data_IF_489513436847
#
_entry.id   IF_489513436847
#
_cell.length_a   1.000
_cell.length_b   1.000
_cell.length_c   1.000
_cell.angle_alpha   90.00
_cell.angle_beta   90.00
_cell.angle_gamma   90.00
#
_symmetry.space_group_name_H-M   'P 1'
#
loop_
_entity.id
_entity.type
_entity.pdbx_description
1 polymer ?
#
# COMPACT_ATOMS: atom_id res chain seq x y z
N UNK A 1 11.52 -4.57 -10.59
CA UNK A 1 11.43 -6.24 -9.77
C UNK A 1 10.45 -5.38 -8.58
N UNK A 2 10.53 -3.90 -7.82
CA UNK A 2 9.64 -3.70 -6.97
C UNK A 2 8.42 -3.27 -7.03
N UNK A 3 7.94 -3.39 -8.81
CA UNK A 3 6.81 -3.01 -9.14
C UNK A 3 5.89 -4.43 -9.60
N UNK A 4 6.90 -5.72 -9.67
CA UNK A 4 6.86 -6.71 -9.94
C UNK A 4 6.15 -7.40 -8.31
N UNK A 5 6.77 -6.93 -7.24
CA UNK A 5 6.34 -7.02 -5.82
C UNK A 5 5.36 -6.28 -5.19
N UNK A 6 5.12 -5.21 -5.53
CA UNK A 6 3.92 -4.51 -5.42
C UNK A 6 2.61 -5.06 -6.23
N UNK A 7 2.70 -5.07 -7.40
CA UNK A 7 1.53 -5.52 -7.79
C UNK A 7 1.02 -6.78 -7.77
N UNK A 8 2.17 -7.69 -7.20
CA UNK A 8 1.80 -9.40 -6.54
C UNK A 8 0.85 -8.90 -4.92
N UNK A 9 1.57 -7.96 -4.20
CA UNK A 9 1.19 -7.52 -2.85
C UNK A 9 0.01 -7.06 -3.17
N UNK A 10 -0.46 -6.18 -4.02
CA UNK A 10 -1.55 -5.33 -3.80
C UNK A 10 -3.04 -6.47 -4.47
N UNK A 11 -2.14 -7.51 -5.33
CA UNK A 11 -3.57 -8.88 -6.01
C UNK A 11 -3.66 -9.71 -4.73
N UNK A 12 -2.62 -9.68 -4.31
CA UNK A 12 -3.09 -10.49 -2.58
C UNK A 12 -3.62 -9.90 -1.36
N UNK A 13 -3.31 -8.58 -1.49
CA UNK A 13 -3.71 -7.72 -0.41
C UNK A 13 -5.17 -7.08 -0.90
N UNK A 14 -5.96 -6.80 -1.96
CA UNK A 14 -7.06 -6.23 -2.39
C UNK A 14 -8.20 -7.28 -2.45
N UNK A 15 -8.35 -8.66 -1.59
CA UNK A 15 -9.75 -8.90 -1.60
C UNK A 15 -10.51 -9.46 -2.61
N UNK A 16 -9.16 -9.80 -3.96
CA UNK A 16 -10.29 -10.62 -5.29
C UNK A 16 -11.01 -12.03 -4.36
N UNK A 17 -12.14 -12.03 -5.85
CA UNK A 17 -12.74 -13.12 -5.76
C UNK A 17 -12.25 -14.09 -6.22
N UNK A 18 -12.58 -15.74 -5.74
CA UNK A 18 -12.60 -16.84 -6.30
C UNK A 18 -12.86 -16.53 -7.93
N UNK A 19 -12.41 -16.99 -8.79
CA UNK A 19 -12.56 -17.05 -10.48
C UNK A 19 -12.02 -15.84 -11.11
N UNK A 20 -11.33 -14.61 -9.96
CA UNK A 20 -10.79 -13.52 -10.58
C UNK A 20 -8.94 -13.39 -11.12
N UNK A 21 -9.22 -12.85 -12.28
CA UNK A 21 -7.71 -13.11 -12.62
C UNK A 21 -7.10 -11.58 -11.59
N UNK A 22 -5.67 -11.93 -11.04
CA UNK A 22 -5.26 -11.13 -10.22
C UNK A 22 -4.17 -9.89 -10.65
N UNK A 23 -3.48 -10.37 -11.63
CA UNK A 23 -2.76 -9.50 -12.47
C UNK A 23 -2.26 -9.80 -13.52
N UNK A 24 -1.98 -9.49 -14.63
CA UNK A 24 -1.25 -9.93 -16.27
C UNK A 24 0.34 -8.93 -16.02
N UNK A 25 1.15 -9.18 -15.89
CA UNK A 25 2.15 -8.07 -16.21
C UNK A 25 3.06 -8.86 -17.34
N UNK A 26 3.11 -8.28 -18.51
CA UNK A 26 3.55 -8.66 -19.64
C UNK A 26 4.81 -7.68 -20.24
N UNK A 27 6.12 -8.08 -19.86
CA UNK A 27 7.15 -7.09 -20.45
C UNK A 27 8.48 -8.36 -21.52
N UNK A 28 9.32 -7.39 -22.02
CA UNK A 28 9.69 -8.20 -23.05
C UNK A 28 10.59 -9.32 -22.35
N UNK A 29 10.89 -9.96 -20.77
CA UNK A 29 11.81 -10.92 -20.90
C UNK A 29 10.80 -11.06 -19.80
N UNK A 30 9.54 -10.94 -19.19
CA UNK A 30 8.78 -11.65 -17.96
C UNK A 30 7.42 -11.37 -18.25
N UNK A 31 6.86 -12.47 -18.19
CA UNK A 31 5.15 -12.54 -18.86
C UNK A 31 4.88 -13.26 -16.90
N UNK A 32 3.87 -12.86 -16.64
CA UNK A 32 3.34 -13.65 -15.19
C UNK A 32 1.64 -13.35 -15.30
N UNK A 33 1.35 -14.20 -15.02
CA UNK A 33 -0.04 -14.55 -14.60
C UNK A 33 -0.49 -14.81 -13.18
N UNK A 34 -1.53 -13.87 -12.10
CA UNK A 34 -1.49 -14.63 -11.08
C UNK A 34 -3.53 -14.62 -11.26
N UNK A 35 -3.56 -15.73 -10.93
CA UNK A 35 -5.12 -16.05 -10.70
C UNK A 35 -5.67 -16.45 -9.47
N UNK A 36 -6.50 -16.15 -8.73
CA UNK A 36 -7.01 -16.92 -7.73
C UNK A 36 -8.69 -17.57 -7.71
N UNK A 37 -8.02 -19.27 -7.71
CA UNK A 37 -8.87 -20.11 -7.60
C UNK A 37 -9.05 -21.16 -6.40
N UNK A 38 -10.70 -21.82 -6.58
CA UNK A 38 -11.29 -21.80 -5.38
C UNK A 38 -10.99 -23.42 -5.63
N UNK A 39 -10.24 -24.27 -4.31
CA UNK A 39 -9.63 -25.49 -4.56
C UNK A 39 -10.67 -26.63 -5.11
N UNK A 40 -12.06 -26.43 -5.03
CA UNK A 40 -12.94 -27.39 -5.95
C UNK A 40 -12.68 -26.97 -7.85
N UNK A 41 -12.30 -26.23 -7.90
CA UNK A 41 -11.82 -25.79 -9.48
C UNK A 41 -10.50 -25.81 -9.98
N UNK A 42 -9.38 -26.08 -8.69
CA UNK A 42 -8.06 -26.50 -9.26
C UNK A 42 -7.83 -28.33 -9.79
N UNK A 43 -8.82 -28.75 -9.61
CA UNK A 43 -8.77 -30.26 -10.94
C UNK A 43 -8.76 -29.57 -12.43
N UNK A 44 -7.64 -30.28 -12.98
CA UNK A 44 -7.59 -30.38 -14.60
C UNK A 44 -7.85 -28.20 -14.85
N UNK A 45 -7.80 -27.15 -13.88
CA UNK A 45 -7.54 -26.05 -14.83
C UNK A 45 -5.70 -25.63 -15.20
N UNK A 46 -6.14 -25.37 -15.88
CA UNK A 46 -4.98 -24.89 -16.90
C UNK A 46 -4.56 -23.32 -16.53
N UNK A 47 -3.19 -22.82 -16.69
CA UNK A 47 -2.97 -21.55 -16.62
C UNK A 47 -2.21 -21.55 -17.19
N UNK A 48 -2.33 -20.10 -18.28
CA UNK A 48 -1.60 -19.83 -18.90
C UNK A 48 -0.93 -18.61 -18.92
N UNK A 49 -0.08 -18.04 -19.36
CA UNK A 49 0.82 -16.80 -18.97
C UNK A 49 -0.77 -16.08 -20.81
N UNK A 50 -0.13 -14.75 -20.80
CA UNK A 50 -0.42 -13.94 -22.17
C UNK A 50 0.33 -14.42 -23.32
N UNK A 51 -0.50 -14.82 -23.97
CA UNK A 51 0.18 -14.51 -25.49
C UNK A 51 0.82 -12.93 -25.67
N UNK A 52 1.79 -12.82 -26.47
CA UNK A 52 2.50 -11.56 -26.53
C UNK A 52 1.50 -11.15 -28.14
N UNK A 53 1.63 -10.00 -28.30
CA UNK A 53 0.41 -9.59 -29.71
C UNK A 53 0.79 -10.42 -30.95
N UNK A 54 1.86 -10.41 -31.14
CA UNK A 54 2.63 -11.46 -32.18
C UNK A 54 2.35 -12.89 -32.54
N UNK A 55 2.53 -13.46 -31.11
CA UNK A 55 1.94 -14.79 -30.89
C UNK A 55 0.46 -14.86 -31.18
N UNK A 56 -0.31 -14.26 -30.55
CA UNK A 56 -1.79 -14.09 -30.82
C UNK A 56 -1.93 -13.76 -32.55
N UNK A 57 -1.38 -12.97 -33.21
CA UNK A 57 -1.83 -12.45 -34.67
C UNK A 57 -1.14 -13.80 -35.33
N UNK A 58 -0.03 -14.82 -34.97
CA UNK A 58 0.47 -16.13 -35.74
C UNK A 58 -0.23 -17.28 -35.05
N UNK A 59 -1.43 -17.45 -34.32
CA UNK A 59 -2.38 -18.35 -33.79
C UNK A 59 -1.42 -19.38 -32.87
N UNK A 60 -0.15 -19.13 -32.11
CA UNK A 60 0.55 -19.37 -31.23
C UNK A 60 -0.17 -19.81 -29.86
N UNK A 61 -0.20 -20.94 -29.48
CA UNK A 61 -1.19 -21.08 -27.91
C UNK A 61 -0.17 -20.55 -27.00
N UNK A 62 -0.46 -19.92 -26.21
CA UNK A 62 0.68 -19.27 -24.38
C UNK A 62 1.04 -20.86 -24.09
N UNK A 63 2.35 -20.79 -23.61
CA UNK A 63 2.60 -22.34 -22.58
C UNK A 63 1.15 -21.97 -21.59
N UNK A 64 0.91 -23.22 -21.21
CA UNK A 64 0.23 -23.64 -20.17
C UNK A 64 0.48 -24.59 -19.34
N UNK A 65 0.63 -24.58 -17.98
CA UNK A 65 0.53 -25.20 -16.96
C UNK A 65 -1.05 -25.85 -16.54
N UNK A 66 -1.01 -27.09 -16.79
CA UNK A 66 -2.32 -28.32 -16.28
C UNK A 66 -1.58 -28.45 -14.99
N UNK A 67 -2.94 -27.95 -13.90
CA UNK A 67 -2.84 -29.19 -12.48
C UNK A 67 -3.53 -30.83 -12.96
N UNK A 68 -2.94 -31.76 -12.38
CA UNK A 68 -3.84 -32.63 -12.64
C UNK A 68 -4.82 -33.13 -12.55
N UNK A 69 -5.71 -33.92 -13.10
CA UNK A 69 -7.26 -33.72 -12.83
C UNK A 69 -7.63 -35.27 -11.80
N UNK A 70 -6.62 -35.99 -11.49
CA UNK A 70 -6.72 -36.99 -10.99
C UNK A 70 -6.91 -37.22 -9.25
N UNK A 71 -7.65 -38.13 -8.60
CA UNK A 71 -7.94 -38.39 -6.79
C UNK A 71 -6.43 -37.95 -6.94
N UNK A 72 -5.70 -37.00 -5.61
CA UNK A 72 -4.33 -36.84 -5.00
C UNK A 72 -4.35 -36.06 -5.72
N UNK A 73 -4.87 -34.44 -6.27
CA UNK A 73 -4.53 -33.27 -6.77
C UNK A 73 -4.19 -32.46 -5.42
N UNK A 74 -4.49 -31.11 -5.93
CA UNK A 74 -4.05 -30.13 -4.86
C UNK A 74 -5.59 -30.20 -3.80
N UNK A 75 -6.23 -30.31 -4.21
CA UNK A 75 -7.51 -30.27 -3.36
C UNK A 75 -6.97 -31.49 -2.06
N UNK A 76 -6.50 -32.35 -1.98
CA UNK A 76 -5.73 -33.24 -0.52
C UNK A 76 -5.75 -32.34 0.01
N UNK A 77 -4.57 -31.36 -0.20
CA UNK A 77 -3.67 -30.62 0.62
C UNK A 77 -4.62 -29.81 1.24
N UNK A 78 -5.97 -28.97 0.52
CA UNK A 78 -6.51 -28.06 1.61
C UNK A 78 -7.50 -28.18 1.97
N UNK A 79 -8.45 -27.61 3.29
CA UNK A 79 -9.49 -27.85 3.42
C UNK A 79 -10.81 -27.52 2.48
N UNK A 80 -11.79 -27.76 2.63
CA UNK A 80 -13.31 -27.47 1.80
C UNK A 80 -13.45 -26.26 1.84
N UNK A 81 -13.33 -24.93 1.22
CA UNK A 81 -13.47 -23.59 1.22
C UNK A 81 -12.36 -22.64 1.44
N UNK A 82 -11.60 -23.25 1.24
CA UNK A 82 -10.39 -22.40 0.84
C UNK A 82 -10.07 -22.15 -0.86
N UNK A 83 -9.38 -21.03 -1.10
CA UNK A 83 -8.88 -20.51 -2.64
C UNK A 83 -7.45 -20.74 -2.61
N UNK A 84 -7.40 -20.69 -3.16
CA UNK A 84 -5.55 -20.83 -3.39
C UNK A 84 -5.07 -19.78 -4.60
N UNK A 85 -4.14 -19.03 -4.74
CA UNK A 85 -3.90 -17.99 -5.38
C UNK A 85 -2.36 -18.75 -5.79
N UNK A 86 -2.62 -18.96 -7.46
CA UNK A 86 -1.57 -19.45 -8.76
C UNK A 86 -1.04 -18.61 -9.33
N UNK A 87 0.07 -18.09 -9.03
CA UNK A 87 0.88 -17.72 -9.91
C UNK A 87 1.75 -18.53 -11.53
N UNK A 88 1.76 -18.18 -12.61
CA UNK A 88 2.67 -18.71 -13.37
C UNK A 88 3.75 -17.55 -14.43
N UNK A 89 4.53 -17.58 -13.91
CA UNK A 89 5.47 -16.71 -14.46
C UNK A 89 6.30 -17.49 -15.67
N UNK A 90 6.75 -17.06 -16.98
CA UNK A 90 7.38 -17.43 -18.12
C UNK A 90 8.65 -16.31 -18.26
N UNK A 91 9.75 -16.73 -18.29
CA UNK A 91 10.65 -15.90 -18.69
C UNK A 91 10.88 -16.06 -19.75
N UNK A 92 11.32 -14.82 -20.13
CA UNK A 92 11.62 -15.25 -22.31
C UNK A 92 12.68 -15.24 -22.46
N UNK A 93 12.76 -16.44 -23.00
CA UNK A 93 14.30 -16.88 -23.29
C UNK A 93 14.60 -16.09 -24.41
N UNK A 94 15.51 -15.15 -24.40
CA UNK A 94 16.00 -14.58 -25.65
C UNK A 94 16.25 -15.74 -26.69
N UNK A 95 15.58 -15.40 -27.90
CA UNK A 95 16.53 -16.38 -28.66
C UNK A 95 17.60 -16.67 -29.01
N UNK A 96 18.71 -17.74 -29.14
CA UNK A 96 19.53 -17.88 -29.65
C UNK A 96 19.47 -18.48 -30.89
N UNK A 97 18.87 -17.51 -31.91
CA UNK A 97 18.57 -18.48 -33.34
C UNK A 97 18.92 -19.53 -33.75
N UNK A 98 18.25 -20.89 -33.87
CA UNK A 98 17.51 -21.59 -34.89
C UNK A 98 16.73 -22.71 -34.46
N UNK A 99 16.29 -22.77 -35.38
CA UNK A 99 15.51 -24.25 -35.76
C UNK A 99 14.13 -24.83 -34.67
N UNK A 100 13.24 -24.63 -35.83
CA UNK A 100 12.35 -25.41 -36.52
C UNK A 100 11.70 -26.66 -35.27
N UNK A 101 10.14 -26.55 -34.67
CA UNK A 101 9.36 -27.57 -35.41
C UNK A 101 8.41 -27.51 -34.04
N UNK A 102 7.55 -27.17 -34.32
CA UNK A 102 5.95 -27.84 -33.64
C UNK A 102 4.94 -27.80 -33.97
N UNK A 103 3.78 -28.39 -33.99
CA UNK A 103 2.76 -29.10 -34.64
C UNK A 103 1.33 -28.28 -34.05
N UNK A 104 0.15 -27.99 -35.33
CA UNK A 104 -0.88 -27.55 -34.73
C UNK A 104 -1.86 -28.89 -34.47
N UNK A 105 -2.89 -28.30 -33.04
CA UNK A 105 -4.06 -28.64 -32.79
C UNK A 105 -5.12 -27.89 -32.69
N UNK A 106 -6.33 -27.93 -34.19
CA UNK A 106 -7.24 -27.44 -33.89
C UNK A 106 -8.50 -27.48 -33.14
N UNK A 107 -9.22 -26.56 -32.78
CA UNK A 107 -10.14 -26.65 -32.09
C UNK A 107 -11.73 -26.05 -32.69
N UNK A 108 -12.91 -26.59 -32.02
CA UNK A 108 -13.98 -26.22 -33.24
C UNK A 108 -14.92 -25.59 -32.51
N UNK A 109 -15.94 -24.87 -33.05
CA UNK A 109 -16.76 -23.77 -32.65
C UNK A 109 -17.55 -24.10 -31.71
N UNK A 110 -17.71 -22.91 -30.97
CA UNK A 110 -18.37 -22.90 -29.51
C UNK A 110 -19.67 -21.72 -29.98
N UNK A 111 -20.93 -22.14 -30.34
CA UNK A 111 -22.16 -21.29 -30.34
C UNK A 111 -22.58 -20.65 -28.64
N UNK A 112 -22.01 -19.83 -28.26
CA UNK A 112 -22.12 -19.07 -27.01
C UNK A 112 -22.74 -17.23 -27.52
N UNK A 113 -24.01 -16.94 -26.75
CA UNK A 113 -24.57 -15.27 -26.69
C UNK A 113 -23.14 -14.65 -26.61
N UNK A 114 -23.04 -13.39 -27.64
CA UNK A 114 -21.90 -12.88 -27.50
C UNK A 114 -22.26 -11.94 -26.68
N UNK A 115 -21.22 -11.48 -25.65
CA UNK A 115 -21.34 -10.28 -24.81
C UNK A 115 -20.46 -9.06 -24.61
N UNK A 116 -20.67 -8.32 -24.82
CA UNK A 116 -19.31 -6.80 -25.06
C UNK A 116 -19.47 -6.81 -23.47
N UNK A 117 -18.03 -6.70 -22.93
CA UNK A 117 -17.78 -6.09 -21.68
C UNK A 117 -17.37 -4.40 -22.19
N UNK A 118 -17.75 -3.65 -21.00
CA UNK A 118 -17.12 -1.99 -21.09
C UNK A 118 -16.71 -1.95 -19.52
N UNK A 119 -15.69 -1.37 -19.89
CA UNK A 119 -15.17 -1.05 -17.99
C UNK A 119 -14.94 0.54 -18.11
N UNK A 120 -15.22 0.90 -17.29
CA UNK A 120 -15.05 2.66 -16.50
C UNK A 120 -14.50 2.30 -15.36
N UNK A 121 -13.18 2.93 -15.76
CA UNK A 121 -12.26 3.10 -14.58
C UNK A 121 -12.32 4.25 -13.54
N UNK A 122 -11.64 4.56 -12.26
CA UNK A 122 -11.42 5.84 -11.56
C UNK A 122 -11.14 6.98 -12.53
N UNK A 123 -11.75 7.93 -12.35
CA UNK A 123 -11.36 9.13 -12.95
C UNK A 123 -11.74 9.57 -14.12
N UNK A 124 -12.03 7.76 -14.87
CA UNK A 124 -12.49 8.20 -16.29
C UNK A 124 -13.76 8.59 -16.81
N UNK A 125 -13.72 9.97 -17.60
CA UNK A 125 -14.26 10.86 -18.14
C UNK A 125 -14.60 10.63 -19.78
N UNK A 126 -15.93 10.17 -20.08
CA UNK A 126 -15.76 10.21 -21.57
C UNK A 126 -16.57 8.93 -22.06
N UNK A 127 -16.91 8.78 -23.56
CA UNK A 127 -17.05 7.21 -23.58
C UNK A 127 -16.38 6.46 -24.32
N UNK A 128 -17.02 5.33 -23.76
CA UNK A 128 -15.76 3.82 -23.79
C UNK A 128 -16.66 2.90 -25.05
N UNK A 129 -16.48 2.43 -26.04
CA UNK A 129 -17.16 1.96 -27.14
C UNK A 129 -16.53 0.71 -26.99
N UNK A 130 -17.51 -0.41 -27.28
CA UNK A 130 -17.58 -1.64 -27.60
C UNK A 130 -18.07 -2.39 -29.05
N UNK A 131 -17.51 -3.79 -29.71
CA UNK A 131 -17.91 -3.85 -30.57
C UNK A 131 -18.60 -5.35 -30.46
N UNK A 132 -19.71 -5.25 -30.86
CA UNK A 132 -20.83 -6.80 -30.86
C UNK A 132 -20.75 -7.50 -32.23
N UNK A 133 -19.84 -6.77 -33.05
CA UNK A 133 -19.69 -7.68 -34.48
C UNK A 133 -19.04 -6.37 -35.39
N UNK A 134 -18.38 -6.75 -36.42
CA UNK A 134 -17.52 -5.36 -37.63
C UNK A 134 -18.79 -4.15 -37.60
N UNK A 135 -19.84 -4.07 -37.74
CA UNK A 135 -20.88 -3.42 -37.93
C UNK A 135 -21.38 -2.68 -36.87
N UNK A 136 -21.38 -3.06 -35.70
CA UNK A 136 -22.12 -2.46 -34.38
C UNK A 136 -21.21 -2.40 -33.04
N UNK A 137 -21.37 -0.76 -33.01
CA UNK A 137 -20.62 -0.12 -31.99
C UNK A 137 -21.65 -0.02 -30.96
N UNK A 138 -21.78 -0.55 -30.12
CA UNK A 138 -22.25 0.34 -28.19
C UNK A 138 -20.89 1.52 -27.84
N UNK A 139 -21.82 2.15 -27.32
CA UNK A 139 -21.15 3.28 -26.64
C UNK A 139 -21.68 3.94 -25.03
N UNK A 140 -20.72 3.65 -23.90
CA UNK A 140 -21.34 3.78 -22.36
C UNK A 140 -20.60 5.14 -22.31
N UNK A 141 -21.17 5.98 -21.29
CA UNK A 141 -20.32 7.26 -20.65
C UNK A 141 -20.11 7.06 -19.40
N UNK A 142 -18.55 6.94 -19.33
CA UNK A 142 -17.81 6.85 -17.78
C UNK A 142 -18.15 8.41 -17.20
N UNK A 143 -18.59 8.47 -15.91
CA UNK A 143 -18.63 9.55 -15.19
C UNK A 143 -17.35 9.98 -14.04
N UNK A 144 -17.00 9.22 -14.24
CA UNK A 144 -15.28 8.80 -13.10
C UNK A 144 -15.33 8.36 -11.95
N UNK A 145 -16.63 7.55 -12.06
CA UNK A 145 -16.80 6.22 -11.46
C UNK A 145 -16.78 5.25 -11.68
N UNK A 146 -15.86 4.02 -11.13
CA UNK A 146 -15.30 2.41 -11.71
C UNK A 146 -16.78 1.70 -11.87
N UNK A 147 -16.89 1.19 -13.14
CA UNK A 147 -18.39 0.74 -13.45
C UNK A 147 -17.86 -0.20 -14.31
N UNK A 148 -18.45 -1.45 -14.55
CA UNK A 148 -18.73 -2.61 -15.68
C UNK A 148 -19.81 -2.58 -15.94
N UNK A 149 -19.84 -2.71 -17.54
CA UNK A 149 -21.09 -3.11 -18.04
C UNK A 149 -21.26 -4.44 -19.14
N UNK A 150 -22.02 -5.35 -18.48
CA UNK A 150 -22.22 -6.43 -19.46
C UNK A 150 -23.11 -6.57 -20.17
N UNK A 151 -23.27 -6.29 -21.99
CA UNK A 151 -24.35 -5.84 -22.39
C UNK A 151 -24.53 -6.75 -23.50
N UNK A 152 -25.60 -7.69 -23.47
CA UNK A 152 -26.19 -9.11 -24.53
C UNK A 152 -26.17 -8.52 -25.95
N UNK A 153 -25.49 -9.07 -26.95
CA UNK A 153 -25.58 -8.63 -28.15
C UNK A 153 -26.77 -9.12 -28.51
N UNK A 154 -28.00 -8.37 -28.33
CA UNK A 154 -29.24 -9.11 -28.97
C UNK A 154 -29.57 -8.41 -30.02
N UNK A 155 -30.17 -9.09 -31.01
CA UNK A 155 -30.77 -8.40 -32.50
C UNK A 155 -32.25 -8.33 -31.97
N UNK A 156 -32.18 -6.75 -32.57
CA UNK A 156 -33.22 -6.88 -32.91
C UNK A 156 -34.61 -6.19 -31.79
N UNK A 157 -34.35 -5.93 -30.82
CA UNK A 157 -34.83 -4.84 -30.22
C UNK A 157 -34.93 -3.61 -29.65
N UNK A 158 -35.83 -2.26 -30.60
CA UNK A 158 -35.60 -1.17 -30.06
C UNK A 158 -36.22 -0.73 -28.27
N UNK A 159 -34.78 -0.65 -27.36
CA UNK A 159 -35.14 -0.54 -26.18
C UNK A 159 -35.59 1.09 -25.94
N UNK A 160 -36.73 0.81 -25.62
CA UNK A 160 -37.15 2.30 -25.54
C UNK A 160 -36.73 2.45 -24.09
N UNK A 161 -35.83 3.86 -24.07
CA UNK A 161 -35.38 4.70 -23.19
C UNK A 161 -36.19 4.99 -22.18
N UNK A 162 -36.55 4.24 -21.11
CA UNK A 162 -37.25 4.53 -19.86
C UNK A 162 -36.44 5.30 -19.03
N UNK A 163 -36.91 6.63 -18.83
CA UNK A 163 -36.30 7.77 -17.92
C UNK A 163 -37.25 8.05 -16.59
N UNK A 164 -36.32 8.23 -15.36
CA UNK A 164 -36.75 8.89 -14.08
C UNK A 164 -37.22 10.17 -14.39
N UNK A 165 -38.09 10.94 -14.23
CA UNK A 165 -38.83 12.05 -13.55
C UNK A 165 -38.96 12.01 -11.90
N UNK A 166 -39.06 12.98 -11.45
CA UNK A 166 -39.11 13.21 -10.20
C UNK A 166 -40.41 14.28 -10.20
N UNK A 167 -41.69 13.64 -10.23
CA UNK A 167 -42.73 14.76 -10.27
C UNK A 167 -43.13 14.82 -8.42
N UNK A 168 -42.97 15.59 -7.86
CA UNK A 168 -43.20 16.68 -6.62
C UNK A 168 -42.56 16.64 -5.16
N UNK A 169 -41.71 17.61 -5.34
CA UNK A 169 -40.97 17.82 -4.01
C UNK A 169 -40.64 18.73 -3.57
N UNK A 170 -40.41 19.56 -2.84
CA UNK A 170 -40.40 20.98 -1.87
C UNK A 170 -38.37 20.47 -2.08
N UNK A 171 -37.72 19.80 -2.44
CA UNK A 171 -36.32 20.01 -2.14
C UNK A 171 -35.49 19.92 -3.49
N UNK A 172 -33.77 20.09 -2.95
CA UNK A 172 -32.60 20.13 -4.10
C UNK A 172 -32.79 19.01 -4.92
N UNK A 173 -33.78 18.07 -5.73
CA UNK A 173 -33.71 17.01 -6.42
C UNK A 173 -33.18 17.47 -7.40
N UNK A 174 -31.97 17.15 -8.43
CA UNK A 174 -31.15 17.27 -9.73
C UNK A 174 -31.78 16.16 -10.32
N UNK A 175 -32.41 15.92 -11.51
CA UNK A 175 -32.97 15.10 -12.59
C UNK A 175 -31.68 14.17 -12.86
N UNK A 176 -30.52 15.40 -13.03
CA UNK A 176 -29.47 14.40 -13.44
C UNK A 176 -28.29 13.30 -13.16
N UNK A 177 -29.12 13.67 -11.51
CA UNK A 177 -28.20 12.63 -10.48
C UNK A 177 -29.11 11.32 -10.49
N UNK A 178 -30.48 10.77 -10.82
CA UNK A 178 -31.11 9.91 -10.88
C UNK A 178 -30.28 8.81 -11.81
N UNK A 179 -30.37 7.54 -11.74
CA UNK A 179 -30.36 6.53 -12.18
C UNK A 179 -31.59 5.14 -11.58
N UNK A 180 -31.71 4.66 -12.89
CA UNK A 180 -32.33 3.65 -13.09
C UNK A 180 -31.90 2.70 -12.61
N UNK A 181 -32.14 1.52 -11.82
CA UNK A 181 -31.64 0.77 -10.87
C UNK A 181 -32.22 -0.36 -11.29
N UNK A 182 -33.76 -0.65 -11.76
CA UNK A 182 -33.86 -1.94 -12.23
C UNK A 182 -35.42 -1.15 -12.67
N UNK A 183 -35.66 -2.16 -13.91
CA UNK A 183 -36.51 -2.33 -14.94
C UNK A 183 -37.38 -3.47 -14.55
N UNK A 184 -38.91 -3.76 -14.19
CA UNK A 184 -39.85 -4.39 -14.70
C UNK A 184 -40.38 -4.20 -15.75
N UNK A 185 -41.60 -5.30 -16.16
CA UNK A 185 -42.69 -5.13 -17.09
C UNK A 185 -43.70 -4.07 -17.10
N UNK A 186 -43.44 -3.50 -15.17
CA UNK A 186 -44.82 -3.06 -14.36
C UNK A 186 -43.79 -2.03 -13.81
N UNK A 187 -42.85 -1.97 -13.13
CA UNK A 187 -42.70 -0.77 -12.69
C UNK A 187 -40.74 -0.43 -12.68
N UNK A 188 -40.35 0.74 -12.70
CA UNK A 188 -39.03 1.18 -12.89
C UNK A 188 -38.40 2.04 -11.32
N UNK A 189 -37.51 1.13 -10.90
CA UNK A 189 -36.95 1.99 -9.57
C UNK A 189 -35.65 2.58 -10.30
N UNK A 190 -35.39 4.08 -9.58
CA UNK A 190 -34.60 4.52 -9.64
C UNK A 190 -33.70 4.81 -8.18
N UNK A 191 -32.45 5.09 -8.39
CA UNK A 191 -31.90 5.64 -7.02
C UNK A 191 -31.39 7.03 -7.42
N UNK A 192 -31.66 8.26 -6.43
CA UNK A 192 -30.80 9.42 -6.64
C UNK A 192 -30.20 9.98 -5.59
N UNK A 193 -28.71 10.55 -5.86
CA UNK A 193 -28.22 11.00 -5.19
C UNK A 193 -28.53 12.40 -4.32
N UNK A 194 -28.14 12.47 -2.95
CA UNK A 194 -29.00 14.11 -2.81
C UNK A 194 -27.19 14.17 -2.26
N UNK A 195 -26.14 13.90 -2.51
CA UNK A 195 -25.23 15.02 -2.01
C UNK A 195 -24.00 15.53 -2.45
N UNK A 196 -24.39 16.25 -3.69
CA UNK A 196 -23.76 17.28 -4.65
C UNK A 196 -23.51 18.41 -4.20
N UNK A 197 -25.03 19.11 -3.87
CA UNK A 197 -25.44 20.29 -3.60
C UNK A 197 -25.23 20.66 -2.07
N UNK A 198 -24.88 19.97 -0.87
CA UNK A 198 -24.71 20.05 -0.10
C UNK A 198 -23.02 21.08 -0.04
N UNK A 199 -21.98 20.59 -0.74
CA UNK A 199 -20.66 21.27 -1.04
C UNK A 199 -20.15 22.49 -2.04
N UNK A 200 -21.82 23.01 -1.80
CA UNK A 200 -21.72 24.27 -2.83
C UNK A 200 -21.76 25.64 -2.24
N UNK A 201 -21.37 25.99 -0.73
CA UNK A 201 -20.26 27.21 0.45
C UNK A 201 -19.19 26.80 -0.02
N UNK A 202 -18.64 26.62 -1.27
CA UNK A 202 -16.64 26.81 -1.54
C UNK A 202 -16.51 28.66 -0.54
N UNK A 203 -15.84 28.89 0.39
CA UNK A 203 -15.53 29.61 1.27
C UNK A 203 -14.63 30.30 0.47
N UNK A 204 -14.99 31.74 0.22
CA UNK A 204 -13.85 32.49 -0.41
C UNK A 204 -11.85 32.51 -0.23
N UNK A 205 -12.09 31.61 1.05
CA UNK A 205 -10.48 31.75 1.68
C UNK A 205 -10.04 30.20 0.82
N UNK A 206 -11.42 29.31 0.47
CA UNK A 206 -10.51 28.05 -0.45
C UNK A 206 -10.31 28.12 -1.60
N UNK A 207 -11.21 29.44 -2.65
CA UNK A 207 -10.92 29.99 -3.94
C UNK A 207 -9.04 30.89 -3.51
N UNK A 208 -8.80 31.44 -2.82
CA UNK A 208 -7.62 31.67 -2.59
C UNK A 208 -5.92 31.02 -2.27
N UNK A 209 -6.55 30.23 -1.39
CA UNK A 209 -5.97 28.86 -1.57
C UNK A 209 -5.45 28.12 -3.09
N UNK A 210 -6.51 27.70 -3.82
CA UNK A 210 -6.32 27.33 -4.64
C UNK A 210 -5.65 27.92 -5.90
N UNK A 211 -5.81 29.60 -5.93
CA UNK A 211 -5.36 30.26 -6.93
C UNK A 211 -3.57 30.30 -6.03
N UNK A 212 -3.27 30.09 -4.96
CA UNK A 212 -1.79 30.61 -4.80
C UNK A 212 -0.88 29.04 -4.78
N UNK A 213 -2.00 27.75 -4.99
CA UNK A 213 -1.35 27.20 -5.34
C UNK A 213 -0.78 27.22 -6.79
N UNK A 214 -1.92 27.22 -7.92
CA UNK A 214 -1.41 27.47 -8.77
C UNK A 214 -0.62 27.91 -9.73
N UNK A 215 -0.22 29.33 -9.02
CA UNK A 215 0.74 30.30 -9.17
C UNK A 215 1.77 30.24 -8.42
N UNK A 216 1.62 28.71 -7.78
CA UNK A 216 2.99 28.09 -7.16
C UNK A 216 4.15 27.03 -7.95
N UNK A 217 2.55 26.14 -8.86
CA UNK A 217 2.78 25.03 -9.48
C UNK A 217 3.49 25.95 -11.14
N UNK A 218 3.16 27.20 -11.42
CA UNK A 218 3.42 27.78 -12.65
C UNK A 218 4.55 28.44 -12.10
N UNK A 219 4.99 29.12 -11.39
CA UNK A 219 6.15 29.26 -10.93
C UNK A 219 7.46 28.26 -11.12
N UNK A 220 7.38 27.28 -10.47
CA UNK A 220 8.04 25.69 -10.43
C UNK A 220 8.09 25.15 -12.09
N UNK A 221 7.25 25.75 -12.91
CA UNK A 221 7.40 25.12 -14.16
C UNK A 221 8.24 26.33 -15.04
N UNK A 222 8.40 27.34 -14.52
CA UNK A 222 9.09 28.24 -15.70
C UNK A 222 10.90 27.63 -15.13
N UNK A 223 11.09 27.04 -13.59
CA UNK A 223 12.20 26.87 -13.19
C UNK A 223 12.68 25.73 -13.75
N UNK A 224 12.11 25.00 -13.35
CA UNK A 224 12.19 23.59 -14.62
C UNK A 224 12.49 23.66 -15.94
N UNK A 225 12.39 24.42 -16.87
CA UNK A 225 12.52 24.66 -18.51
C UNK A 225 13.70 25.50 -18.67
N UNK A 226 14.28 25.77 -17.54
CA UNK A 226 15.78 27.21 -17.53
C UNK A 226 16.60 26.32 -17.45
N UNK A 227 17.26 24.90 -17.13
CA UNK A 227 18.27 24.20 -16.33
C UNK A 227 18.34 23.21 -17.86
N UNK A 228 17.53 23.08 -18.96
CA UNK A 228 17.46 21.97 -19.60
C UNK A 228 18.44 22.47 -20.41
N UNK A 229 19.21 23.23 -20.96
CA UNK A 229 20.02 23.12 -22.05
C UNK A 229 21.48 23.23 -21.51
N UNK A 230 22.18 22.40 -20.66
CA UNK A 230 23.37 22.10 -20.53
C UNK A 230 23.68 20.80 -21.19
N UNK A 231 24.25 20.62 -22.47
CA UNK A 231 24.80 19.22 -23.38
C UNK A 231 24.40 18.16 -22.04
N UNK A 232 23.97 17.48 -23.20
CA UNK A 232 23.52 15.89 -22.90
C UNK A 232 25.22 15.41 -23.07
N UNK A 233 25.94 14.83 -22.40
CA UNK A 233 26.98 13.71 -22.46
C UNK A 233 26.06 12.81 -22.53
N UNK A 234 26.40 12.02 -23.43
CA UNK A 234 25.71 10.41 -24.05
C UNK A 234 26.21 9.20 -23.31
N UNK A 235 26.09 8.64 -22.27
CA UNK A 235 26.59 7.95 -21.22
C UNK A 235 26.80 7.18 -19.68
N UNK A 236 25.78 8.16 -19.70
CA UNK A 236 25.63 7.73 -17.97
C UNK A 236 23.97 6.97 -18.11
N UNK A 237 23.67 6.28 -17.30
CA UNK A 237 22.53 5.16 -17.58
C UNK A 237 21.92 6.38 -16.53
N UNK A 238 20.56 6.01 -16.16
CA UNK A 238 19.54 6.74 -15.89
C UNK A 238 19.41 5.91 -14.56
N UNK A 239 20.41 6.70 -13.68
CA UNK A 239 19.94 6.24 -12.01
C UNK A 239 18.54 6.88 -11.97
N UNK A 240 17.64 5.88 -12.03
CA UNK A 240 16.20 5.89 -12.15
C UNK A 240 16.18 6.88 -10.92
N UNK A 241 14.94 7.39 -11.45
CA UNK A 241 14.13 8.58 -10.81
C UNK A 241 13.06 8.15 -9.77
N UNK A 242 13.97 7.90 -8.57
CA UNK A 242 13.19 6.84 -7.44
C UNK A 242 12.08 7.65 -6.96
N UNK A 243 10.61 7.21 -7.12
CA UNK A 243 9.46 8.42 -7.21
C UNK A 243 9.35 8.98 -5.54
N UNK A 244 9.42 10.32 -5.98
CA UNK A 244 9.76 11.67 -4.58
C UNK A 244 8.29 11.19 -3.98
N UNK A 245 8.57 9.98 -3.02
CA UNK A 245 7.30 9.79 -2.06
C UNK A 245 7.27 11.31 -1.08
N UNK A 246 6.15 11.93 -1.53
CA UNK A 246 5.56 12.95 -0.78
C UNK A 246 5.60 13.20 1.06
N UNK A 247 6.73 13.04 1.18
CA UNK A 247 6.72 12.89 3.00
C UNK A 247 6.31 14.19 3.41
N UNK A 248 5.99 15.03 2.73
CA UNK A 248 5.31 16.02 3.23
C UNK A 248 3.78 15.78 3.36
N UNK A 249 3.12 15.40 2.55
CA UNK A 249 1.79 14.65 2.82
C UNK A 249 1.59 13.90 3.68
N UNK A 250 2.33 12.92 3.91
CA UNK A 250 2.56 11.77 4.53
C UNK A 250 2.65 12.57 6.40
N UNK A 251 3.49 13.33 6.32
CA UNK A 251 3.86 13.90 7.84
C UNK A 251 1.98 14.60 8.35
N UNK A 252 1.79 16.03 6.80
CA UNK A 252 0.81 16.36 7.63
C UNK A 252 -0.52 15.69 7.79
N UNK A 253 -0.64 14.55 7.23
CA UNK A 253 -1.39 13.71 7.57
C UNK A 253 -1.69 12.78 8.78
N UNK A 254 -0.58 12.48 8.90
CA UNK A 254 -0.33 12.28 10.40
C UNK A 254 -0.82 13.15 11.47
N UNK A 255 -0.16 14.47 11.57
CA UNK A 255 -0.39 15.62 12.14
C UNK A 255 -2.24 15.48 12.44
N UNK A 256 -2.80 15.90 11.33
CA UNK A 256 -3.95 16.12 10.79
C UNK A 256 -5.10 14.81 11.84
N UNK A 257 -4.40 13.55 11.82
CA UNK A 257 -5.21 12.65 12.46
C UNK A 257 -4.95 12.78 14.06
N UNK A 258 -4.13 13.52 13.98
CA UNK A 258 -3.38 13.25 16.14
C UNK A 258 -4.18 14.73 16.44
N UNK A 259 -4.21 15.60 15.39
CA UNK A 259 -4.87 16.81 15.86
C UNK A 259 -6.63 16.28 15.87
N UNK A 260 -7.06 15.52 15.37
CA UNK A 260 -8.36 15.21 15.06
C UNK A 260 -8.51 14.51 16.47
N UNK A 261 -7.56 13.49 17.12
CA UNK A 261 -7.78 12.51 18.21
C UNK A 261 -7.73 13.60 19.45
N UNK A 262 -6.71 14.61 19.34
CA UNK A 262 -6.95 16.01 20.22
C UNK A 262 -8.19 16.62 20.33
N UNK A 263 -9.11 17.04 19.31
CA UNK A 263 -10.15 17.71 18.99
C UNK A 263 -11.48 16.68 20.06
N UNK A 264 -11.25 15.35 19.81
CA UNK A 264 -12.13 14.51 20.62
C UNK A 264 -11.63 15.05 21.97
N UNK A 265 -10.56 14.99 22.52
CA UNK A 265 -10.16 14.72 24.12
C UNK A 265 -10.58 16.09 25.07
N UNK A 266 -11.32 17.28 24.15
CA UNK A 266 -11.60 18.45 25.03
C UNK A 266 -13.31 18.18 25.10
N UNK A 267 -13.48 17.02 25.15
CA UNK A 267 -14.66 16.52 26.25
C UNK A 267 -14.14 16.22 27.62
N UNK A 268 -13.61 15.49 27.62
CA UNK A 268 -12.87 15.43 29.48
C UNK A 268 -12.53 16.09 30.13
N UNK A 269 -13.02 15.75 31.04
CA UNK A 269 -12.82 16.19 32.37
C UNK A 269 -11.38 17.07 32.94
N UNK A 270 -11.29 18.14 33.56
CA UNK A 270 -9.76 18.76 33.68
C UNK A 270 -8.75 18.00 34.60
N UNK A 271 -9.50 16.74 35.35
CA UNK A 271 -8.53 15.92 36.09
C UNK A 271 -8.05 14.71 35.17
N UNK A 272 -8.98 14.27 34.11
CA UNK A 272 -8.39 13.14 33.31
C UNK A 272 -7.37 13.78 32.44
N UNK A 273 -7.43 14.61 32.07
CA UNK A 273 -6.19 15.56 31.50
C UNK A 273 -5.23 15.41 31.80
N UNK A 274 -5.34 15.91 33.47
CA UNK A 274 -4.02 15.73 33.76
C UNK A 274 -3.32 14.67 34.25
N UNK A 275 -4.13 13.80 34.78
CA UNK A 275 -3.63 11.86 34.30
C UNK A 275 -2.93 11.76 33.16
N UNK A 276 -3.94 12.33 32.20
CA UNK A 276 -3.23 11.90 30.28
C UNK A 276 -2.55 12.92 30.38
N UNK A 277 -1.65 13.92 30.88
CA UNK A 277 -1.14 14.91 30.27
C UNK A 277 0.93 14.48 29.94
N UNK A 278 1.33 13.33 30.95
CA UNK A 278 2.22 12.44 30.65
C UNK A 278 2.29 11.99 28.67
N UNK A 279 0.99 11.44 28.86
CA UNK A 279 0.69 10.56 27.59
C UNK A 279 0.75 11.19 26.39
N UNK A 280 0.78 12.54 26.73
CA UNK A 280 0.91 13.62 25.77
C UNK A 280 1.96 14.13 25.58
N UNK A 281 2.82 14.26 26.72
CA UNK A 281 4.34 14.80 26.50
C UNK A 281 5.19 14.11 25.72
N UNK A 282 5.03 12.76 26.12
CA UNK A 282 5.62 11.61 25.94
C UNK A 282 5.34 11.16 23.96
N UNK A 283 4.14 11.08 23.70
CA UNK A 283 3.37 10.70 22.42
C UNK A 283 3.92 12.63 21.38
N UNK A 284 3.40 13.39 21.98
CA UNK A 284 4.08 14.92 20.97
C UNK A 284 5.90 14.59 21.14
N UNK A 285 6.12 14.65 22.05
CA UNK A 285 7.40 14.26 21.72
C UNK A 285 8.41 13.26 20.97
N UNK A 286 7.77 12.20 20.86
CA UNK A 286 8.30 11.31 19.99
C UNK A 286 7.59 11.43 18.22
N UNK A 287 6.30 12.11 18.63
CA UNK A 287 6.56 12.77 16.90
C UNK A 287 6.93 13.96 16.55
N UNK A 288 7.45 14.90 17.59
CA UNK A 288 8.29 15.81 17.00
C UNK A 288 9.73 15.54 17.10
N UNK A 289 10.14 14.76 18.03
CA UNK A 289 11.94 13.80 17.59
C UNK A 289 11.75 12.95 16.43
N UNK A 290 11.12 12.58 16.03
CA UNK A 290 10.28 11.60 14.56
C UNK A 290 10.48 12.59 13.38
N UNK A 291 9.75 14.27 13.42
CA UNK A 291 9.79 14.79 12.56
C UNK A 291 10.85 15.45 12.66
N UNK A 292 11.67 15.93 13.55
CA UNK A 292 13.30 16.52 13.22
C UNK A 292 14.18 15.58 12.85
N UNK A 293 14.07 13.99 13.09
CA UNK A 293 15.14 13.01 12.85
C UNK A 293 14.68 12.73 11.15
N UNK A 294 13.32 12.99 10.72
CA UNK A 294 13.28 13.00 8.80
C UNK A 294 13.45 14.28 8.64
N UNK A 295 13.74 15.58 9.17
CA UNK A 295 13.66 16.82 8.24
C UNK A 295 15.74 17.01 8.50
N UNK A 296 16.51 16.13 9.23
CA UNK A 296 17.64 16.49 9.54
C UNK A 296 17.98 14.93 8.39
N UNK A 297 17.46 13.89 8.44
CA UNK A 297 17.86 12.68 7.62
C UNK A 297 17.82 13.71 6.04
N UNK A 298 16.24 14.37 5.66
CA UNK A 298 16.32 14.95 4.48
C UNK A 298 17.11 16.23 3.89
N UNK A 299 17.77 16.69 5.13
CA UNK A 299 18.68 17.84 5.06
C UNK A 299 20.34 17.07 4.70
N UNK A 300 20.38 16.22 5.10
CA UNK A 300 22.12 15.50 5.55
C UNK A 300 22.47 14.66 3.85
N UNK A 301 20.89 13.79 3.71
CA UNK A 301 20.58 12.93 2.32
C UNK A 301 20.79 14.06 1.08
N UNK A 302 20.57 15.13 0.89
CA UNK A 302 20.69 16.07 -0.04
C UNK A 302 22.11 16.54 0.01
N UNK A 303 23.18 16.52 1.45
CA UNK A 303 24.12 17.21 1.50
C UNK A 303 25.32 16.52 1.10
N UNK A 304 25.16 14.79 1.38
CA UNK A 304 25.70 13.76 0.73
C UNK A 304 25.53 13.16 -0.50
N UNK A 305 24.29 13.69 -1.29
CA UNK A 305 24.25 13.59 -2.62
C UNK A 305 24.95 14.41 -3.57
N UNK A 306 24.94 15.48 -2.84
CA UNK A 306 25.74 16.98 -3.62
C UNK A 306 27.38 16.24 -4.05
N UNK A 307 27.82 15.61 -2.27
CA UNK A 307 29.17 15.50 -2.72
C UNK A 307 29.11 14.35 -3.15
N UNK A 308 28.61 13.14 -3.40
CA UNK A 308 28.83 11.87 -3.98
C UNK A 308 29.07 12.35 -5.59
N UNK A 309 27.70 13.40 -5.99
CA UNK A 309 28.04 14.00 -7.14
C UNK A 309 29.37 14.81 -7.90
N UNK A 310 29.44 15.08 -7.13
CA UNK A 310 31.09 16.09 -6.63
C UNK A 310 31.97 15.34 -7.07
N UNK A 311 32.00 14.02 -6.29
CA UNK A 311 33.14 12.96 -6.31
C UNK A 311 33.09 12.29 -7.42
N UNK A 312 31.52 11.74 -7.85
CA UNK A 312 31.65 11.36 -9.47
C UNK A 312 32.14 12.07 -10.93
N UNK A 313 32.14 13.80 -10.58
CA UNK A 313 32.37 14.04 -11.46
C UNK A 313 33.70 14.43 -11.54
N UNK A 314 34.49 14.60 -10.51
CA UNK A 314 36.03 14.28 -10.20
C UNK A 314 36.41 13.27 -10.57
N UNK A 315 36.16 12.18 -10.65
CA UNK A 315 36.43 11.21 -10.88
C UNK A 315 36.18 10.53 -12.29
N UNK A 316 35.34 11.15 -13.09
CA UNK A 316 34.56 10.68 -14.43
C UNK A 316 35.64 12.21 -15.10
N UNK A 317 36.41 13.42 -14.60
CA UNK A 317 37.14 13.80 -15.09
C UNK A 317 38.88 13.50 -15.25
N UNK A 318 38.99 13.00 -14.02
CA UNK A 318 40.34 12.03 -13.51
C UNK A 318 40.45 10.80 -14.77
N UNK A 319 39.15 10.52 -14.68
CA UNK A 319 39.20 9.42 -15.76
C UNK A 319 39.32 9.65 -17.32
N UNK A 320 38.45 10.94 -17.72
CA UNK A 320 38.62 11.46 -19.23
C UNK A 320 40.34 11.74 -19.20
N UNK A 321 41.11 12.73 -18.50
CA UNK A 321 41.92 13.13 -18.41
C UNK A 321 43.20 12.05 -18.19
N UNK A 322 43.15 11.01 -17.50
CA UNK A 322 44.35 10.12 -16.69
C UNK A 322 44.94 9.31 -18.34
N UNK A 323 46.48 8.96 -18.25
CA UNK A 323 47.13 7.97 -19.00
C UNK A 323 46.78 6.62 -19.08
N UNK A 324 46.67 5.72 -19.82
CA UNK A 324 46.49 4.06 -19.69
C UNK A 324 47.85 3.83 -18.28
N UNK A 325 48.79 4.31 -18.01
CA UNK A 325 49.64 3.66 -16.90
C UNK A 325 49.39 4.50 -15.87
N UNK A 326 48.57 5.54 -15.59
CA UNK A 326 48.40 5.82 -14.45
C UNK A 326 47.04 5.16 -14.04
N UNK A 327 45.66 4.29 -14.66
CA UNK A 327 45.00 4.15 -14.36
C UNK A 327 45.14 2.80 -14.20
N UNK A 328 46.19 2.04 -14.42
CA UNK A 328 46.90 0.63 -13.13
C UNK A 328 46.94 1.09 -12.30
N UNK A 329 48.07 2.12 -12.06
CA UNK A 329 48.22 2.32 -10.81
C UNK A 329 47.48 3.02 -9.69
N UNK A 330 46.33 3.66 -10.38
CA UNK A 330 44.94 4.20 -9.78
C UNK A 330 44.11 2.27 -8.40
N UNK A 331 44.13 1.90 -10.20
CA UNK A 331 43.38 0.15 -9.63
C UNK A 331 44.17 -0.60 -8.54
N UNK A 332 45.56 -0.21 -8.32
CA UNK A 332 46.56 -1.23 -7.19
C UNK A 332 46.49 -0.06 -6.22
N UNK A 333 46.18 1.19 -5.91
CA UNK A 333 46.41 1.56 -4.83
C UNK A 333 44.73 1.63 -4.48
N UNK A 334 43.50 1.68 -5.43
CA UNK A 334 42.29 1.35 -4.94
C UNK A 334 41.98 0.12 -4.03
N UNK A 335 42.99 -0.97 -4.19
CA UNK A 335 43.03 -2.17 -4.10
C UNK A 335 43.52 -2.50 -2.56
N UNK A 336 44.45 -1.39 -2.34
CA UNK A 336 45.53 -1.56 -1.20
C UNK A 336 44.62 -1.38 0.11
N UNK A 337 44.33 -2.45 0.89
CA UNK A 337 44.29 -2.45 2.41
C UNK A 337 44.18 -1.34 3.00
N UNK A 338 42.95 -0.70 3.24
CA UNK A 338 42.97 0.63 4.28
C UNK A 338 43.53 0.33 5.80
N UNK A 339 44.28 -0.28 5.69
CA UNK A 339 44.89 -0.84 7.16
C UNK A 339 45.60 0.77 8.03
N UNK A 340 46.28 1.10 6.66
CA UNK A 340 47.34 2.17 7.27
C UNK A 340 46.54 3.42 7.55
N UNK A 341 45.53 3.74 7.24
CA UNK A 341 44.68 4.72 7.51
C UNK A 341 43.71 4.47 8.68
N UNK A 342 43.84 3.53 9.11
CA UNK A 342 43.16 3.22 10.44
C UNK A 342 43.45 3.97 11.58
N UNK A 343 45.00 4.08 11.87
CA UNK A 343 45.55 4.76 12.82
C UNK A 343 45.12 6.23 13.28
N UNK A 344 45.04 6.46 12.41
CA UNK A 344 44.65 8.11 13.08
C UNK A 344 43.20 8.26 13.29
N UNK A 345 42.29 7.67 12.43
CA UNK A 345 40.82 7.63 12.79
C UNK A 345 40.05 6.67 13.32
N UNK A 346 40.13 6.31 14.31
CA UNK A 346 39.87 4.99 15.00
C UNK A 346 38.01 5.36 15.03
N UNK A 347 37.73 7.57 15.28
CA UNK A 347 36.33 7.44 15.42
C UNK A 347 35.60 7.05 13.81
N UNK A 348 36.07 7.08 13.09
CA UNK A 348 35.46 7.26 11.66
C UNK A 348 35.47 5.64 11.27
N UNK A 349 36.41 5.13 12.26
CA UNK A 349 36.34 3.70 11.73
C UNK A 349 35.14 2.92 12.57
N UNK A 350 35.11 3.45 14.08
CA UNK A 350 33.61 2.95 14.93
C UNK A 350 32.86 3.12 14.46
N UNK A 351 32.46 4.27 13.77
CA UNK A 351 31.51 4.72 13.14
C UNK A 351 31.10 3.90 11.94
N UNK A 352 31.77 4.08 10.84
CA UNK A 352 31.83 2.55 9.87
C UNK A 352 31.52 1.15 10.21
N UNK A 353 32.16 1.01 10.94
CA UNK A 353 31.73 -0.51 11.98
C UNK A 353 30.49 -0.94 12.74
N UNK A 354 30.11 0.84 13.26
CA UNK A 354 28.84 0.66 14.10
C UNK A 354 27.59 0.65 12.85
N UNK A 355 28.03 1.55 11.83
CA UNK A 355 26.49 1.47 10.94
C UNK A 355 26.36 0.24 9.89
N UNK A 356 27.62 -0.53 9.69
CA UNK A 356 27.68 -2.18 8.92
C UNK A 356 27.06 -3.08 10.09
N UNK A 357 27.09 -2.81 11.25
CA UNK A 357 26.71 -4.01 11.82
C UNK A 357 25.08 -3.60 12.78
N UNK A 358 25.04 -2.41 12.76
CA UNK A 358 23.66 -1.96 13.44
C UNK A 358 22.56 -1.66 12.57
N UNK A 359 21.41 -2.01 12.18
CA UNK A 359 20.48 -1.81 11.47
C UNK A 359 20.09 -0.30 11.78
N UNK A 360 19.73 -0.18 13.05
CA UNK A 360 19.33 1.50 13.47
C UNK A 360 20.69 2.45 13.33
N UNK A 361 21.34 1.80 13.44
CA UNK A 361 22.64 3.30 12.97
C UNK A 361 22.92 3.10 11.43
N UNK A 362 22.65 2.20 10.57
CA UNK A 362 22.57 2.30 9.16
C UNK A 362 22.03 3.42 8.67
N UNK A 363 20.48 3.76 9.36
CA UNK A 363 19.64 4.32 9.03
C UNK A 363 20.30 5.58 9.16
N UNK A 364 20.66 6.38 10.20
CA UNK A 364 21.27 7.62 10.51
C UNK A 364 22.70 7.77 9.82
N UNK A 365 23.37 6.62 9.98
CA UNK A 365 24.64 6.86 9.24
C UNK A 365 25.21 6.74 7.73
N UNK A 366 24.85 5.76 7.26
CA UNK A 366 24.93 5.72 5.54
C UNK A 366 24.37 6.14 4.70
N UNK A 367 24.90 6.30 3.79
CA UNK A 367 24.50 6.78 2.44
C UNK A 367 24.19 5.49 1.54
N UNK A 368 23.02 5.21 1.15
CA UNK A 368 22.19 4.68 0.57
C UNK A 368 21.85 5.25 -0.97
N UNK A 369 22.33 4.65 -1.99
CA UNK A 369 21.36 5.33 -3.19
C UNK A 369 19.88 4.74 -3.83
N UNK A 370 19.51 3.92 -2.86
CA UNK A 370 18.40 3.04 -2.99
C UNK A 370 17.39 3.13 -2.56
N UNK A 371 17.43 3.81 -1.06
CA UNK A 371 16.73 4.07 -0.05
C UNK A 371 17.22 5.49 1.13
N UNK A 372 16.25 6.30 0.66
CA UNK A 372 16.67 7.53 1.58
C UNK A 372 16.36 7.63 3.14
N UNK A 373 17.60 8.48 3.38
CA UNK A 373 17.32 8.47 4.97
C UNK A 373 15.75 8.28 5.45
N UNK A 374 15.16 9.55 4.85
CA UNK A 374 13.65 10.03 5.63
C UNK A 374 12.67 8.33 5.78
N UNK A 375 12.97 7.76 4.45
CA UNK A 375 11.86 6.60 4.00
C UNK A 375 12.63 5.58 5.60
N UNK A 376 14.01 5.66 5.65
CA UNK A 376 14.46 4.50 6.59
C UNK A 376 13.89 4.45 7.58
N UNK A 377 13.80 6.35 7.97
CA UNK A 377 13.69 6.57 9.48
C UNK A 377 12.54 6.38 9.84
N UNK A 378 11.41 7.01 9.18
CA UNK A 378 9.66 6.49 8.41
C UNK A 378 9.29 5.34 8.74
N UNK A 379 10.23 4.61 8.03
CA UNK A 379 9.60 2.58 8.72
C UNK A 379 10.29 2.11 10.18
N UNK A 380 11.48 2.88 10.53
CA UNK A 380 11.71 2.97 11.86
C UNK A 380 10.92 3.35 12.97
N UNK A 381 10.41 3.98 13.06
CA UNK A 381 9.08 4.88 13.21
C UNK A 381 7.54 4.17 13.14
N UNK A 382 7.58 4.02 11.95
CA UNK A 382 6.49 2.71 11.98
C UNK A 382 6.51 1.41 12.75
N UNK A 383 7.45 0.70 12.41
CA UNK A 383 8.07 -0.45 13.29
C UNK A 383 7.46 0.12 15.15
N UNK A 384 8.14 1.46 15.41
CA UNK A 384 8.01 1.52 16.83
C UNK A 384 6.68 1.90 17.28
N UNK A 385 6.10 2.62 16.26
CA UNK A 385 4.47 3.00 16.40
C UNK A 385 3.52 1.70 16.54
N UNK A 386 3.74 0.79 15.50
CA UNK A 386 3.21 -0.75 15.91
C UNK A 386 3.28 -1.51 16.81
N UNK A 387 4.66 -1.04 17.56
CA UNK A 387 5.13 -2.01 18.81
C UNK A 387 4.58 -1.09 19.94
N UNK A 388 4.45 0.12 19.73
CA UNK A 388 3.44 0.61 21.40
C UNK A 388 1.63 0.76 20.58
N UNK A 389 1.88 0.32 19.93
CA UNK A 389 -0.26 0.17 19.40
C UNK A 389 -0.42 -1.25 19.91
N UNK A 390 0.59 -2.53 19.59
CA UNK A 390 0.66 -3.59 20.18
C UNK A 390 0.48 -3.94 21.89
N UNK A 391 1.25 -2.86 22.39
CA UNK A 391 1.40 -2.67 23.98
C UNK A 391 -0.09 -2.42 24.27
N UNK A 392 -0.51 -0.85 23.62
CA UNK A 392 -1.64 -1.21 24.07
C UNK A 392 -2.97 -1.60 23.69
N UNK A 393 -3.05 -2.81 23.01
CA UNK A 393 -3.83 -3.54 22.80
C UNK A 393 -3.58 -4.57 23.65
N UNK A 394 -2.55 -4.92 24.10
CA UNK A 394 -2.44 -6.14 25.08
C UNK A 394 -2.66 -5.88 26.56
N UNK A 395 -2.51 -4.58 26.10
CA UNK A 395 -3.01 -3.88 27.85
C UNK A 395 -4.37 -3.68 27.92
N UNK A 396 -5.10 -3.45 27.15
CA UNK A 396 -6.58 -3.56 26.97
C UNK A 396 -7.09 -5.01 27.25
N UNK A 397 -6.59 -6.00 26.51
CA UNK A 397 -6.54 -7.50 26.71
C UNK A 397 -6.29 -7.92 27.75
N UNK A 398 -5.40 -7.22 28.87
CA UNK A 398 -5.09 -7.57 29.73
C UNK A 398 -6.10 -7.43 31.00
N UNK A 399 -6.46 -5.94 30.95
CA UNK A 399 -7.22 -5.23 31.98
C UNK A 399 -8.73 -4.69 30.96
N UNK A 400 -9.86 -5.71 30.46
CA UNK A 400 -10.64 -5.36 29.50
C UNK A 400 -11.90 -4.77 30.42
N UNK A 401 -12.00 -3.19 30.32
CA UNK A 401 -12.76 -2.45 31.30
C UNK A 401 -14.03 -2.74 30.32
N UNK A 402 -14.56 -3.41 29.56
CA UNK A 402 -15.78 -3.59 29.00
C UNK A 402 -16.75 -5.14 29.09
N UNK A 403 -16.08 -5.55 29.89
CA UNK A 403 -16.75 -6.62 30.74
C UNK A 403 -17.72 -6.23 32.19
N UNK A 404 -18.82 -6.56 32.34
CA UNK A 404 -19.33 -5.80 33.20
C UNK A 404 -19.13 -5.36 34.50
N UNK A 405 -18.58 -3.67 34.50
CA UNK A 405 -18.24 -3.57 35.72
C UNK A 405 -18.27 -3.78 36.96
N UNK A 406 -17.00 -4.24 37.27
CA UNK A 406 -17.22 -4.16 38.79
C UNK A 406 -18.03 -3.96 39.81
N UNK A 407 -18.28 -2.81 38.94
CA UNK A 407 -20.11 -1.92 40.22
C UNK A 407 -20.87 -2.76 39.58
N UNK A 408 -21.21 -3.48 38.98
CA UNK A 408 -22.47 -3.88 38.25
C UNK A 408 -22.99 -5.32 39.76
N UNK A 409 -21.55 -5.89 40.15
CA UNK A 409 -21.55 -7.39 40.53
C UNK A 409 -22.00 -6.51 42.71
N UNK A 410 -22.74 -7.05 42.41
CA UNK A 410 -23.79 -7.11 44.06
C UNK A 410 -23.32 -7.83 45.20
N UNK A 411 -22.96 -9.52 44.84
CA UNK A 411 -22.61 -9.77 45.62
C UNK A 411 -21.14 -10.04 45.63
N UNK A 412 -20.56 -10.16 47.33
CA UNK A 412 -18.90 -10.08 47.44
C UNK A 412 -18.71 -11.55 46.82
N UNK A 413 -19.33 -12.70 46.83
CA UNK A 413 -18.43 -14.15 45.98
C UNK A 413 -18.53 -13.43 44.49
N UNK A 414 -19.33 -13.09 43.74
CA UNK A 414 -19.49 -12.72 42.48
C UNK A 414 -18.59 -11.49 41.98
N UNK A 415 -18.11 -10.39 43.41
CA UNK A 415 -16.83 -9.38 42.68
C UNK A 415 -15.77 -10.24 42.69
N UNK A 416 -15.81 -11.30 43.62
CA UNK A 416 -14.26 -11.59 43.37
C UNK A 416 -13.86 -13.17 42.52
N UNK A 417 -15.15 -13.45 41.87
CA UNK A 417 -14.64 -14.76 40.88
C UNK A 417 -14.08 -14.08 39.67
N UNK A 418 -13.77 -12.92 39.34
CA UNK A 418 -13.04 -12.67 38.08
C UNK A 418 -11.44 -12.49 38.47
N UNK A 419 -10.57 -13.50 37.93
CA UNK A 419 -9.48 -13.51 38.55
C UNK A 419 -8.35 -12.54 37.19
N UNK A 420 -7.34 -11.53 37.39
CA UNK A 420 -6.31 -10.95 36.62
C UNK A 420 -5.46 -12.22 35.87
N UNK A 421 -5.59 -12.08 34.74
CA UNK A 421 -5.11 -13.08 33.43
C UNK A 421 -3.21 -12.89 34.03
N UNK A 422 -2.96 -12.20 34.47
CA UNK A 422 -1.56 -12.26 34.59
C UNK A 422 -0.89 -12.83 35.91
N UNK A 423 -2.02 -12.48 36.66
CA UNK A 423 -1.51 -13.03 37.88
C UNK A 423 -3.07 -13.47 38.69
N UNK A 424 -2.94 -14.96 38.55
CA UNK A 424 -4.21 -15.70 38.89
C UNK A 424 -4.26 -15.35 40.72
N UNK A 425 -3.50 -14.89 41.14
CA UNK A 425 -3.41 -15.20 42.77
C UNK A 425 -4.10 -13.83 43.16
N UNK A 426 -4.23 -12.64 42.44
CA UNK A 426 -4.56 -11.50 41.98
C UNK A 426 -6.18 -11.52 41.87
N UNK A 427 -7.16 -10.89 42.68
CA UNK A 427 -8.73 -11.11 42.46
C UNK A 427 -8.67 -9.49 41.34
N UNK A 428 -9.62 -9.50 40.48
CA UNK A 428 -9.25 -8.11 39.51
C UNK A 428 -10.13 -7.14 40.46
N UNK A 429 -10.93 -7.53 40.86
CA UNK A 429 -12.21 -6.24 41.77
C UNK A 429 -11.76 -6.46 43.33
N UNK A 430 -11.85 -5.23 43.97
CA UNK A 430 -11.77 -4.98 45.40
C UNK A 430 -13.44 -5.32 45.50
N UNK A 431 -13.37 -6.15 46.75
CA UNK A 431 -14.77 -5.58 47.40
C UNK A 431 -14.49 -4.91 48.83
N UNK A 432 -15.05 -3.57 49.19
CA UNK A 432 -15.01 -2.84 50.25
C UNK A 432 -15.98 -3.10 50.93
N UNK A 433 -15.75 -4.09 52.30
CA UNK A 433 -17.12 -4.21 53.00
C UNK A 433 -17.58 -3.06 53.91
N UNK A 434 -17.01 -1.55 53.56
CA UNK A 434 -17.74 -0.51 54.30
C UNK A 434 -19.20 -0.16 52.90
N UNK A 435 -18.45 0.36 51.99
CA UNK A 435 -19.41 0.80 51.14
C UNK A 435 -20.47 -0.50 50.51
N UNK A 436 -20.04 -2.04 50.82
CA UNK A 436 -21.04 -2.59 50.63
C UNK A 436 -21.08 -2.75 48.58
N UNK A 437 -19.46 -2.17 48.42
CA UNK A 437 -19.81 -1.94 46.72
C UNK A 437 -18.21 -2.57 46.08
N UNK A 438 -18.91 -3.35 44.83
CA UNK A 438 -17.77 -3.73 44.23
C UNK A 438 -16.52 -2.90 43.48
N UNK A 439 -15.47 -2.16 43.98
CA UNK A 439 -14.98 -1.66 42.66
C UNK A 439 -13.28 -2.72 41.71
N UNK A 440 -13.48 -1.64 40.49
CA UNK A 440 -12.05 -2.19 39.96
C UNK A 440 -11.09 -1.62 40.74
N UNK A 441 -10.12 -2.34 40.75
CA UNK A 441 -8.29 -2.37 41.45
C UNK A 441 -8.20 -1.82 39.86
N UNK A 442 -7.63 -0.74 39.78
CA UNK A 442 -6.11 -0.35 38.76
C UNK A 442 -4.75 -0.78 39.00
N UNK A 443 -4.91 -1.72 38.07
CA UNK A 443 -3.29 -2.62 38.65
C UNK A 443 -2.39 -1.73 38.80
N UNK A 444 -1.31 -2.10 39.52
CA UNK A 444 -0.04 -1.59 39.94
C UNK A 444 0.60 -1.87 38.79
N UNK A 445 1.61 -0.97 37.80
CA UNK A 445 2.14 -1.16 36.86
C UNK A 445 3.82 -2.05 37.41
N UNK A 446 3.54 -3.46 37.85
CA UNK A 446 4.66 -3.87 38.15
C UNK A 446 5.50 -3.94 37.03
N UNK A 447 7.40 -3.39 37.13
CA UNK A 447 8.60 -3.85 35.97
C UNK A 447 8.57 -5.53 35.10
N UNK A 448 7.94 -6.32 35.97
CA UNK A 448 7.62 -7.38 35.49
C UNK A 448 6.31 -7.75 34.52
N UNK A 449 5.30 -7.19 34.56
CA UNK A 449 4.06 -7.71 33.72
C UNK A 449 4.76 -6.63 32.49
N UNK A 450 5.02 -5.54 33.01
CA UNK A 450 5.53 -4.37 31.79
C UNK A 450 7.09 -5.32 31.06
N UNK A 451 7.56 -5.91 31.46
CA UNK A 451 8.23 -6.54 30.64
C UNK A 451 7.68 -7.63 29.68
N UNK A 452 7.09 -8.70 30.02
CA UNK A 452 6.31 -9.37 29.52
C UNK A 452 5.63 -9.28 28.28
N UNK A 453 5.00 -7.95 28.97
CA UNK A 453 4.24 -7.40 27.80
C UNK A 453 5.06 -6.93 26.29
N UNK A 454 6.07 -6.35 26.83
CA UNK A 454 7.26 -6.28 25.91
C UNK A 454 7.45 -6.91 24.61
N UNK A 455 7.72 -8.13 26.01
CA UNK A 455 8.55 -9.26 25.25
C UNK A 455 7.16 -9.53 24.31
N UNK A 456 6.07 -10.06 24.17
CA UNK A 456 4.83 -10.23 23.49
C UNK A 456 4.88 -9.52 22.18
N UNK A 457 4.86 -8.11 22.49
CA UNK A 457 4.83 -7.48 21.68
C UNK A 457 5.91 -7.31 20.55
N UNK A 458 7.00 -7.70 21.22
CA UNK A 458 8.03 -7.84 20.13
C UNK A 458 7.82 -8.82 19.31
N UNK A 459 7.39 -9.96 19.75
CA UNK A 459 7.04 -11.28 18.85
C UNK A 459 5.82 -10.96 18.02
N UNK A 460 4.99 -10.68 18.22
CA UNK A 460 3.79 -10.11 17.54
C UNK A 460 4.65 -9.31 16.41
N UNK A 461 4.99 -7.92 16.85
CA UNK A 461 5.63 -6.86 15.38
C UNK A 461 6.25 -7.49 15.13
N UNK A 462 7.30 -8.83 15.27
CA UNK A 462 8.23 -9.11 14.26
C UNK A 462 8.02 -9.08 13.03
N UNK A 463 7.30 -9.78 12.18
CA UNK A 463 6.33 -10.31 11.43
C UNK A 463 6.31 -8.82 10.39
N UNK A 464 5.93 -7.92 11.19
CA UNK A 464 5.76 -6.56 10.73
C UNK A 464 6.93 -5.26 10.81
N UNK A 465 8.12 -5.68 11.34
CA UNK A 465 9.16 -5.13 11.07
C UNK A 465 10.42 -5.61 10.28
N UNK A 466 10.34 -6.12 9.23
CA UNK A 466 11.13 -6.85 8.64
C UNK A 466 10.58 -6.39 6.75
#
# INVERSE_FOLDING_TARGET
>A
MSDVVDNLMNAQALGQFVGEKAAELVTDNLKTAISKVGVANTAGAAFSTPADADARANGYASPAVALPAAAGGVAEFFPEGCAVGITVAELGAHDRVNGTNSSSLNATNITEAEWVHLFCDWDQTGNVTGYCSADRKITKKCTGVKREYNIPCVQGEVVEKKGCAVSGGLGPWNEDSCVVINTTATSTTCECDVLNDIVGEETESARRIRELIEKGQQQRRRHLISDDRRLTVPGSEEAGEAGNIDMGGLVSGAFATYAATFALLATLSLDDVLKNLFVFFVMGGALTLSALCCMYGAWKDRKDRREAREEAEKKARLRANSSPEERKTQLIEESAPTFAQMASQKWQYAKKQLAAKHEYAEVIFEFSPTQSRPQRVALLITAFLSLLFIQALLYEFAYPDSIPKCETWLTKEECLIPRNLWNTTQARCLWTVEAQACSFIEPEISATGTLIMSIIAVIISSPFGL
#
